data_IF_618433357034
#
_entry.id   IF_618433357034
#
_cell.length_a   1.000
_cell.length_b   1.000
_cell.length_c   1.000
_cell.angle_alpha   90.00
_cell.angle_beta   90.00
_cell.angle_gamma   90.00
#
_symmetry.space_group_name_H-M   'P 1'
#
loop_
_entity.id
_entity.type
_entity.pdbx_description
1 polymer ?
#
# COMPACT_ATOMS: atom_id res chain seq x y z
N UNK A 1 3.57 31.21 15.73
CA UNK A 1 2.96 32.24 16.95
C UNK A 1 1.77 32.27 16.10
N UNK A 2 0.59 30.84 16.22
CA UNK A 2 -0.93 30.84 16.33
C UNK A 2 -1.81 31.95 16.71
N UNK A 3 -2.35 32.76 16.46
CA UNK A 3 -4.01 33.42 16.77
C UNK A 3 -4.44 32.58 18.05
N UNK A 4 -5.22 33.19 19.03
CA UNK A 4 -5.93 32.03 20.13
C UNK A 4 -7.14 31.56 19.54
N UNK A 5 -7.78 32.30 17.87
CA UNK A 5 -8.79 31.20 17.80
C UNK A 5 -8.13 29.94 17.01
N UNK A 6 -7.11 30.29 16.28
CA UNK A 6 -6.39 28.98 15.55
C UNK A 6 -5.99 28.23 16.53
N UNK A 7 -5.18 28.42 17.23
CA UNK A 7 -4.74 27.47 18.63
C UNK A 7 -6.64 26.45 19.26
N UNK A 8 -7.40 27.35 19.06
CA UNK A 8 -8.87 26.36 19.95
C UNK A 8 -9.18 25.90 18.71
N UNK A 9 -9.33 26.53 17.35
CA UNK A 9 -9.53 25.17 16.37
C UNK A 9 -8.79 24.05 16.28
N UNK A 10 -7.72 24.36 16.20
CA UNK A 10 -6.48 23.19 16.07
C UNK A 10 -7.07 22.05 17.95
N UNK A 11 -6.91 22.99 18.69
CA UNK A 11 -7.55 22.06 19.61
C UNK A 11 -8.69 21.17 19.62
N UNK A 12 -9.62 21.83 19.08
CA UNK A 12 -10.82 21.39 18.63
C UNK A 12 -10.83 19.62 17.97
N UNK A 13 -9.93 19.97 16.97
CA UNK A 13 -9.83 18.91 16.19
C UNK A 13 -9.08 18.30 16.39
N UNK A 14 -7.92 18.22 17.29
CA UNK A 14 -7.50 16.65 18.47
C UNK A 14 -8.18 16.09 19.41
N UNK A 15 -9.35 17.29 19.46
CA UNK A 15 -10.00 16.27 20.82
C UNK A 15 -11.15 15.55 20.24
N UNK A 16 -11.44 15.71 18.45
CA UNK A 16 -12.51 14.73 18.01
C UNK A 16 -11.72 13.73 17.68
N UNK A 17 -10.15 13.96 17.04
CA UNK A 17 -9.55 12.46 16.71
C UNK A 17 -9.30 11.52 17.60
N UNK A 18 -9.38 12.12 19.10
CA UNK A 18 -9.20 11.00 20.44
C UNK A 18 -10.78 10.18 20.18
N UNK A 19 -11.92 11.01 20.17
CA UNK A 19 -12.67 10.30 20.42
C UNK A 19 -12.90 8.51 19.50
N UNK A 20 -12.03 8.60 18.43
CA UNK A 20 -11.91 7.23 18.06
C UNK A 20 -10.71 6.13 18.58
N UNK A 21 -10.01 6.65 19.38
CA UNK A 21 -9.14 5.49 20.50
C UNK A 21 -9.85 4.92 21.77
N UNK A 22 -9.28 4.02 21.93
CA UNK A 22 -9.49 3.23 23.24
C UNK A 22 -9.32 4.29 24.29
N UNK A 23 -10.32 3.84 25.40
CA UNK A 23 -10.90 4.92 26.74
C UNK A 23 -9.69 5.56 27.11
N UNK A 24 -9.03 4.50 27.66
CA UNK A 24 -7.63 4.55 28.73
C UNK A 24 -6.46 5.53 27.86
N UNK A 25 -6.51 5.87 26.44
CA UNK A 25 -4.87 6.38 25.33
C UNK A 25 -5.64 7.42 25.57
N UNK A 26 -7.11 7.28 25.41
CA UNK A 26 -7.72 9.08 24.81
C UNK A 26 -7.68 9.76 25.98
N UNK A 27 -8.07 9.33 27.62
CA UNK A 27 -8.24 10.17 28.87
C UNK A 27 -6.87 10.95 28.99
N UNK A 28 -6.10 10.18 28.59
CA UNK A 28 -4.66 11.19 29.04
C UNK A 28 -4.37 12.06 28.25
N UNK A 29 -3.99 11.43 26.59
CA UNK A 29 -4.02 12.62 25.73
C UNK A 29 -4.86 13.81 26.00
N UNK A 30 -6.30 13.69 26.33
CA UNK A 30 -7.44 14.68 26.49
C UNK A 30 -7.02 15.53 27.51
N UNK A 31 -6.17 15.41 28.12
CA UNK A 31 -5.80 16.26 29.80
C UNK A 31 -4.46 17.27 28.97
N UNK A 32 -3.37 16.24 28.10
CA UNK A 32 -2.49 16.86 27.81
C UNK A 32 -2.60 17.74 26.81
N UNK A 33 -3.45 17.63 25.58
CA UNK A 33 -3.84 18.67 24.61
C UNK A 33 -5.19 19.86 25.05
N UNK A 34 -5.66 19.86 25.91
CA UNK A 34 -6.43 20.93 27.17
C UNK A 34 -5.20 21.80 27.89
N UNK A 35 -4.24 21.35 28.11
CA UNK A 35 -3.75 22.24 29.01
C UNK A 35 -2.76 22.73 28.10
N UNK A 36 -2.40 21.91 26.76
CA UNK A 36 -1.32 22.70 25.96
C UNK A 36 -1.50 23.94 25.28
N UNK A 37 0.20 25.16 25.65
CA UNK A 37 0.13 26.16 25.33
C UNK A 37 -0.41 26.20 23.92
N UNK A 38 -0.34 27.40 22.75
CA UNK A 38 -0.30 27.49 21.92
C UNK A 38 0.84 27.23 21.13
N UNK A 39 2.38 27.05 21.17
CA UNK A 39 3.35 26.90 21.21
C UNK A 39 3.74 25.35 20.82
N UNK A 40 3.06 24.53 22.01
CA UNK A 40 2.98 23.23 22.04
C UNK A 40 2.05 22.23 21.32
N UNK A 41 0.75 23.29 20.79
CA UNK A 41 -0.09 22.49 19.94
C UNK A 41 0.15 23.43 18.64
N UNK A 42 0.77 24.20 18.01
CA UNK A 42 1.58 24.29 16.74
C UNK A 42 2.87 23.07 16.57
N UNK A 43 3.60 22.48 17.74
CA UNK A 43 4.25 21.99 17.76
C UNK A 43 3.56 20.08 17.69
N UNK A 44 2.77 20.13 18.16
CA UNK A 44 1.95 18.68 18.10
C UNK A 44 1.33 18.74 16.96
N UNK A 45 0.80 19.43 16.24
CA UNK A 45 0.61 20.00 14.77
C UNK A 45 1.07 19.09 14.12
N UNK A 46 2.53 19.89 13.90
CA UNK A 46 3.84 20.18 13.13
C UNK A 46 3.92 18.67 13.09
N UNK A 47 3.90 17.48 14.52
CA UNK A 47 4.80 16.29 14.25
C UNK A 47 3.54 15.24 14.01
N UNK A 48 2.36 15.97 14.28
CA UNK A 48 1.23 14.75 13.42
C UNK A 48 1.44 15.02 12.22
N UNK A 49 1.52 16.46 11.31
CA UNK A 49 1.77 16.54 10.13
C UNK A 49 3.04 15.96 9.51
N UNK A 50 4.00 15.63 10.15
CA UNK A 50 4.91 14.96 9.69
C UNK A 50 5.06 13.84 9.87
N UNK A 51 3.96 12.99 10.97
CA UNK A 51 3.81 11.64 11.02
C UNK A 51 3.20 11.31 9.98
N UNK A 52 1.51 11.94 9.77
CA UNK A 52 1.40 11.61 8.92
C UNK A 52 1.39 11.59 7.42
N UNK A 53 2.47 12.47 7.10
CA UNK A 53 3.19 13.17 5.66
C UNK A 53 4.17 11.92 5.77
N UNK A 54 4.97 10.98 6.91
CA UNK A 54 5.77 10.12 6.72
C UNK A 54 5.61 8.86 6.43
N UNK A 55 4.05 8.37 6.62
CA UNK A 55 3.33 7.58 6.42
C UNK A 55 1.85 7.27 6.05
N UNK A 56 1.73 9.03 5.20
CA UNK A 56 0.70 9.16 4.30
C UNK A 56 -0.50 9.12 4.87
N UNK A 57 -1.52 8.90 6.05
CA UNK A 57 -1.82 8.29 6.84
C UNK A 57 -2.45 6.72 6.50
N UNK A 58 -1.69 6.25 5.69
CA UNK A 58 -2.54 5.01 5.17
C UNK A 58 -1.93 3.71 6.19
N UNK A 59 -2.80 2.93 6.42
CA UNK A 59 -2.99 2.32 7.30
C UNK A 59 -1.98 1.28 7.37
N UNK A 60 -1.31 0.72 6.02
CA UNK A 60 -0.80 -0.39 5.65
C UNK A 60 0.89 0.20 6.08
N UNK A 61 0.78 1.74 5.49
CA UNK A 61 1.80 2.09 5.56
C UNK A 61 2.82 1.39 7.63
N UNK A 62 1.53 1.97 8.44
CA UNK A 62 1.56 1.94 9.73
C UNK A 62 1.60 0.51 10.09
N UNK A 63 0.99 -0.37 9.69
CA UNK A 63 1.69 -1.99 9.68
C UNK A 63 2.84 -1.83 8.87
N UNK A 64 3.60 -1.89 8.44
CA UNK A 64 4.97 -2.31 7.33
C UNK A 64 5.90 -1.60 8.56
N UNK A 65 5.57 -0.27 9.06
CA UNK A 65 6.47 -0.07 9.96
C UNK A 65 6.29 -0.30 11.49
N UNK A 66 5.59 -1.06 11.94
CA UNK A 66 5.41 -2.17 13.04
C UNK A 66 4.87 -1.38 13.81
N UNK A 67 3.63 0.01 14.12
CA UNK A 67 3.43 0.62 14.50
C UNK A 67 2.13 -0.10 15.10
N UNK A 68 1.61 -0.94 14.15
CA UNK A 68 0.24 -1.41 14.54
C UNK A 68 0.86 -2.91 14.56
N UNK A 69 0.23 -3.74 15.53
CA UNK A 69 0.76 -5.12 15.47
C UNK A 69 0.10 -6.10 14.43
N UNK A 70 0.59 -7.25 13.96
CA UNK A 70 -0.16 -8.00 13.52
C UNK A 70 0.95 -9.27 13.09
N UNK A 71 -0.63 -9.99 12.37
CA UNK A 71 -0.40 -11.67 12.46
C UNK A 71 0.46 -11.94 11.20
N UNK A 72 2.29 -11.66 10.94
CA UNK A 72 2.77 -11.77 10.08
C UNK A 72 3.07 -13.28 9.80
N UNK A 73 3.03 -13.44 8.40
CA UNK A 73 3.40 -14.82 8.07
C UNK A 73 4.47 -15.47 7.65
N UNK A 74 4.53 -13.94 6.36
CA UNK A 74 5.49 -14.22 5.68
C UNK A 74 6.35 -12.42 5.09
N UNK A 75 7.95 -12.57 4.45
CA UNK A 75 8.50 -11.67 4.61
C UNK A 75 9.46 -11.28 3.97
N UNK A 76 9.78 -10.84 2.84
CA UNK A 76 11.17 -10.38 2.22
C UNK A 76 11.03 -8.93 2.78
N UNK A 77 12.73 -8.29 1.78
CA UNK A 77 13.00 -7.22 1.72
C UNK A 77 11.98 -6.19 1.23
N UNK A 78 11.30 -6.91 0.27
CA UNK A 78 10.59 -5.38 -0.28
C UNK A 78 8.86 -5.89 -0.29
N UNK A 79 8.18 -7.33 0.24
CA UNK A 79 7.05 -7.78 0.37
C UNK A 79 6.95 -8.12 2.33
N UNK A 80 5.39 -7.94 2.27
CA UNK A 80 4.93 -8.93 3.43
C UNK A 80 3.86 -9.40 3.30
N UNK A 81 3.64 -10.42 3.93
CA UNK A 81 2.27 -11.23 3.81
C UNK A 81 1.59 -11.34 5.50
N UNK A 82 0.72 -10.81 5.88
CA UNK A 82 -0.10 -10.58 7.46
C UNK A 82 -1.44 -11.30 6.70
N UNK A 83 -2.09 -12.27 8.34
CA UNK A 83 -3.66 -12.38 8.20
C UNK A 83 -4.38 -11.18 8.21
N UNK A 84 -5.81 -11.57 7.39
CA UNK A 84 -6.67 -10.77 7.70
C UNK A 84 -7.45 -10.72 9.54
N UNK A 85 -7.45 -9.77 10.19
CA UNK A 85 -8.07 -9.60 10.94
C UNK A 85 -9.67 -10.01 11.01
N UNK A 86 -9.97 -9.32 10.17
CA UNK A 86 -11.68 -9.69 9.42
C UNK A 86 -11.95 -10.71 8.56
N UNK A 87 -11.58 -11.73 8.76
CA UNK A 87 -11.09 -12.78 7.28
C UNK A 87 -12.52 -13.46 7.13
N UNK A 88 -12.25 -13.20 5.33
CA UNK A 88 -13.54 -13.69 4.87
C UNK A 88 -13.88 -15.26 4.74
N UNK A 89 -12.32 -15.96 5.14
CA UNK A 89 -12.20 -17.21 5.05
C UNK A 89 -11.00 -17.65 6.55
N UNK A 90 -10.62 -18.78 6.35
CA UNK A 90 -9.96 -19.52 6.92
C UNK A 90 -8.29 -19.04 6.54
N UNK A 91 -7.52 -18.58 6.57
CA UNK A 91 -6.05 -18.14 5.96
C UNK A 91 -5.94 -17.06 5.29
N UNK A 92 -6.92 -16.20 5.17
CA UNK A 92 -7.67 -14.88 4.19
C UNK A 92 -6.38 -14.02 4.55
N UNK A 93 -5.39 -13.97 3.87
CA UNK A 93 -4.12 -13.19 4.13
C UNK A 93 -3.96 -12.10 3.15
N UNK A 94 -3.29 -11.21 3.55
CA UNK A 94 -3.33 -9.87 2.50
C UNK A 94 -1.52 -9.72 2.46
N UNK A 95 -1.30 -9.63 1.04
CA UNK A 95 -0.02 -9.32 0.78
C UNK A 95 0.33 -8.28 0.02
N UNK A 96 1.33 -7.30 0.93
CA UNK A 96 1.36 -5.66 -0.11
C UNK A 96 2.88 -5.92 0.09
N UNK A 97 3.33 -4.14 -0.74
CA UNK A 97 5.04 -3.62 -0.21
C UNK A 97 4.40 -3.13 1.04
N UNK A 98 5.80 -2.89 0.85
CA UNK A 98 6.53 -2.09 1.93
C UNK A 98 6.18 -0.79 1.78
N UNK A 99 6.62 -0.57 0.68
CA UNK A 99 6.61 0.62 -0.15
C UNK A 99 5.19 0.82 0.12
N UNK A 100 4.98 2.55 -0.48
CA UNK A 100 3.57 2.54 -0.60
C UNK A 100 3.41 2.65 -2.45
N UNK A 101 2.16 2.20 -2.53
CA UNK A 101 1.75 2.31 -3.80
C UNK A 101 0.21 1.78 -4.02
N UNK A 102 -0.58 2.60 -4.54
CA UNK A 102 -1.84 3.05 -4.34
C UNK A 102 -2.71 1.66 -5.59
N UNK A 103 -1.76 1.87 -6.79
CA UNK A 103 -2.59 0.57 -7.70
C UNK A 103 -0.90 -0.32 -8.20
N UNK A 104 -1.54 -1.29 -8.84
CA UNK A 104 -0.61 -2.33 -9.18
C UNK A 104 0.25 -2.05 -10.01
N UNK A 105 -0.27 -1.48 -11.61
CA UNK A 105 0.18 -0.77 -12.51
C UNK A 105 1.80 0.43 -11.94
N UNK A 106 1.56 0.77 -10.45
CA UNK A 106 2.70 1.24 -10.58
C UNK A 106 3.96 0.68 -10.19
N UNK A 107 3.79 -0.42 -9.85
CA UNK A 107 5.01 -1.23 -9.34
C UNK A 107 6.10 -1.38 -10.39
N UNK A 108 7.06 -1.41 -10.03
CA UNK A 108 8.23 -1.82 -11.46
C UNK A 108 8.36 -3.36 -11.72
N UNK A 109 9.00 -3.15 -12.99
CA UNK A 109 8.98 -4.80 -13.22
C UNK A 109 9.79 -5.71 -12.55
N UNK A 110 10.99 -4.92 -11.82
CA UNK A 110 11.99 -5.67 -10.71
C UNK A 110 10.65 -6.53 -9.36
N UNK A 111 9.24 -5.32 -9.13
CA UNK A 111 9.07 -5.38 -7.55
C UNK A 111 7.77 -6.66 -7.98
N UNK A 112 7.36 -6.31 -9.33
CA UNK A 112 6.13 -7.33 -10.19
C UNK A 112 6.92 -8.62 -10.06
N UNK A 113 8.18 -9.10 -10.40
CA UNK A 113 8.95 -10.06 -10.67
C UNK A 113 9.51 -10.83 -9.24
N UNK A 114 9.49 -10.31 -8.49
CA UNK A 114 9.79 -10.41 -7.00
C UNK A 114 8.44 -10.44 -6.32
N UNK A 115 7.56 -10.42 -6.62
CA UNK A 115 5.99 -10.56 -6.05
C UNK A 115 5.56 -11.74 -6.59
N UNK A 116 5.62 -12.09 -7.80
CA UNK A 116 5.76 -13.70 -8.70
C UNK A 116 6.43 -14.39 -7.70
N UNK A 117 7.60 -14.07 -7.56
CA UNK A 117 8.17 -15.14 -6.54
C UNK A 117 7.91 -15.40 -5.03
N UNK A 118 7.65 -14.25 -4.58
CA UNK A 118 6.92 -14.75 -2.92
C UNK A 118 5.09 -15.39 -2.95
N UNK A 119 4.63 -14.75 -4.13
CA UNK A 119 3.22 -15.47 -4.26
C UNK A 119 3.39 -17.25 -4.34
N UNK A 120 4.22 -17.71 -5.27
CA UNK A 120 4.74 -18.85 -5.56
C UNK A 120 5.34 -19.42 -4.34
N UNK A 121 5.90 -19.14 -3.41
CA UNK A 121 6.81 -19.63 -1.95
C UNK A 121 5.81 -19.48 -1.33
N UNK A 122 4.54 -18.53 -0.84
CA UNK A 122 3.63 -18.50 -0.07
C UNK A 122 2.21 -19.66 -0.19
N UNK A 123 1.61 -19.47 -1.38
CA UNK A 123 0.27 -20.29 -1.41
C UNK A 123 0.50 -21.70 -1.35
N UNK A 124 1.38 -21.95 -2.05
CA UNK A 124 1.31 -23.35 -1.93
C UNK A 124 1.21 -24.27 -0.22
N UNK A 125 2.16 -23.45 0.91
CA UNK A 125 2.17 -23.42 2.38
C UNK A 125 0.74 -22.98 2.61
N UNK A 126 0.08 -21.94 2.43
CA UNK A 126 -0.93 -21.72 2.68
C UNK A 126 -2.15 -22.64 2.64
N UNK A 127 -2.07 -22.89 1.17
CA UNK A 127 -2.89 -23.78 0.96
C UNK A 127 -2.65 -25.86 1.93
N UNK A 128 -1.43 -25.95 1.93
CA UNK A 128 -1.34 -26.85 2.95
C UNK A 128 -1.82 -26.60 4.07
N UNK A 129 -1.20 -25.80 4.85
CA UNK A 129 -1.66 -25.28 6.48
C UNK A 129 -3.39 -25.11 6.70
N UNK A 130 -4.29 -24.74 5.77
CA UNK A 130 -5.15 -24.01 5.70
C UNK A 130 -6.07 -25.60 5.37
N UNK A 131 -5.57 -26.54 4.72
CA UNK A 131 -5.96 -27.87 4.02
C UNK A 131 -7.36 -27.42 2.67
N UNK A 132 -6.88 -26.13 2.21
CA UNK A 132 -8.23 -25.41 1.07
C UNK A 132 -7.95 -26.12 0.09
N UNK A 133 -8.78 -26.49 -1.30
CA UNK A 133 -9.08 -26.90 -2.36
C UNK A 133 -8.44 -26.30 -3.24
N UNK A 134 -8.44 -25.00 -3.12
CA UNK A 134 -8.06 -23.90 -3.30
C UNK A 134 -7.64 -22.61 -3.25
N UNK A 135 -6.91 -21.90 -4.17
CA UNK A 135 -7.27 -20.20 -3.85
C UNK A 135 -7.55 -18.86 -4.67
N UNK A 136 -8.08 -18.20 -4.20
CA UNK A 136 -8.70 -16.61 -5.17
C UNK A 136 -7.60 -15.47 -4.71
N UNK A 137 -7.12 -15.01 -5.55
CA UNK A 137 -6.30 -14.24 -5.45
C UNK A 137 -7.06 -12.73 -6.40
N UNK A 138 -7.38 -11.37 -5.09
CA UNK A 138 -8.45 -10.84 -5.22
C UNK A 138 -7.57 -8.98 -5.34
N UNK A 139 -7.37 -8.48 -6.40
CA UNK A 139 -7.39 -6.98 -5.71
C UNK A 139 -7.95 -6.16 -6.08
N UNK A 140 -8.20 -5.04 -4.92
CA UNK A 140 -9.39 -4.27 -6.01
C UNK A 140 -8.74 -2.61 -6.32
N UNK A 141 -8.46 -2.00 -7.32
CA UNK A 141 -8.14 -0.86 -7.53
C UNK A 141 -9.04 -0.06 -7.78
N UNK A 142 -8.88 1.23 -7.22
CA UNK A 142 -10.08 2.21 -6.95
C UNK A 142 -11.12 1.80 -6.30
N UNK A 143 -12.03 1.13 -7.36
CA UNK A 143 -13.21 0.81 -6.81
C UNK A 143 -13.28 -0.27 -6.15
N UNK A 144 -14.27 -0.32 -4.54
CA UNK A 144 -13.94 -1.37 -3.39
C UNK A 144 -12.27 -1.68 -2.66
N UNK A 145 -11.78 -0.95 -3.13
CA UNK A 145 -10.17 -0.39 -2.44
C UNK A 145 -10.50 0.36 -1.56
N UNK A 146 -10.40 -1.04 -0.02
CA UNK A 146 -10.74 0.00 1.19
C UNK A 146 -9.42 0.72 1.64
N UNK A 147 -8.52 0.42 1.62
CA UNK A 147 -7.31 0.82 1.65
C UNK A 147 -5.98 1.50 0.59
N UNK A 148 -6.47 2.78 0.56
CA UNK A 148 -5.53 3.04 -0.86
C UNK A 148 -3.90 2.88 -0.58
N UNK A 149 -3.62 1.28 -0.44
CA UNK A 149 -2.22 1.14 -0.74
C UNK A 149 -2.12 -0.66 -1.08
N UNK A 150 -1.45 -1.09 -2.50
CA UNK A 150 -1.59 -1.81 -3.09
C UNK A 150 -1.61 -3.24 -2.22
N UNK A 151 -2.98 -4.16 -2.35
CA UNK A 151 -2.29 -5.43 -1.70
C UNK A 151 -3.33 -6.48 -2.63
N UNK A 152 -2.94 -8.33 -2.60
CA UNK A 152 -3.39 -8.52 -2.95
C UNK A 152 -4.27 -9.48 -1.64
N UNK A 153 -5.45 -9.83 -1.68
CA UNK A 153 -6.16 -10.37 -0.58
C UNK A 153 -6.06 -12.33 -1.54
N UNK A 154 -5.42 -13.07 -0.63
CA UNK A 154 -5.14 -14.18 -1.10
C UNK A 154 -6.33 -15.38 -0.18
N UNK A 155 -6.96 -15.69 -0.60
CA UNK A 155 -8.48 -16.75 -0.06
C UNK A 155 -8.28 -17.46 -0.52
N UNK A 156 -8.17 -18.42 0.72
CA UNK A 156 -7.92 -20.04 0.73
C UNK A 156 -9.23 -20.43 0.31
N UNK A 157 -9.71 -21.20 -0.77
CA UNK A 157 -10.91 -22.02 -1.27
C UNK A 157 -11.37 -23.21 -0.11
N UNK A 158 -12.51 -23.52 -0.36
CA UNK A 158 -13.29 -24.60 0.19
C UNK A 158 -14.53 -25.07 -0.52
N UNK A 159 -14.75 -26.37 -0.01
CA UNK A 159 -15.93 -26.52 -1.45
C UNK A 159 -17.50 -26.19 -0.97
N UNK A 160 -17.24 -25.52 0.08
CA UNK A 160 -18.66 -25.25 0.80
C UNK A 160 -18.22 -23.87 1.09
N UNK A 161 -17.34 -23.29 0.86
CA UNK A 161 -17.07 -21.64 1.91
C UNK A 161 -18.26 -20.39 1.21
N UNK A 162 -19.37 -20.91 0.17
CA UNK A 162 -19.75 -19.72 -0.26
C UNK A 162 -19.43 -18.35 -0.71
N UNK A 163 -18.40 -18.89 -0.62
CA UNK A 163 -17.61 -17.09 -1.38
C UNK A 163 -17.74 -17.52 -2.53
N UNK A 164 -18.49 -16.51 -3.28
CA UNK A 164 -19.18 -16.13 -4.94
C UNK A 164 -18.76 -14.78 -5.12
N UNK A 165 -18.54 -14.94 -6.31
CA UNK A 165 -17.17 -14.01 -7.08
C UNK A 165 -18.55 -14.02 -8.21
N UNK A 166 -19.78 -14.17 -8.21
CA UNK A 166 -20.77 -14.50 -9.52
C UNK A 166 -21.11 -13.43 -10.06
N UNK A 167 -20.91 -13.05 -11.05
CA UNK A 167 -21.49 -11.54 -11.86
C UNK A 167 -22.17 -12.03 -12.95
N UNK A 168 -23.09 -11.28 -13.01
CA UNK A 168 -24.20 -10.99 -14.08
C UNK A 168 -23.14 -11.31 -15.70
N UNK A 169 -23.32 -12.11 -16.70
CA UNK A 169 -22.41 -12.06 -17.67
C UNK A 169 -23.39 -11.52 -18.54
N UNK A 170 -22.83 -10.42 -19.48
CA UNK A 170 -23.78 -9.65 -20.31
C UNK A 170 -23.03 -10.48 -21.98
N UNK A 171 -24.26 -10.70 -22.85
CA UNK A 171 -23.46 -10.67 -23.79
C UNK A 171 -23.16 -9.26 -24.67
N UNK A 172 -22.26 -9.94 -25.59
CA UNK A 172 -21.51 -8.58 -26.28
C UNK A 172 -21.46 -8.94 -28.34
N UNK A 173 -21.65 -7.79 -28.78
CA UNK A 173 -21.65 -8.36 -30.31
C UNK A 173 -19.87 -8.73 -30.64
N UNK A 174 -20.04 -9.07 -31.98
CA UNK A 174 -18.62 -9.82 -32.73
C UNK A 174 -17.90 -8.63 -32.64
N UNK A 175 -18.85 -7.61 -33.50
CA UNK A 175 -18.05 -6.54 -34.05
C UNK A 175 -18.13 -5.22 -33.09
N UNK A 176 -18.77 -5.55 -31.99
CA UNK A 176 -17.91 -4.28 -30.61
C UNK A 176 -16.66 -5.01 -30.28
N UNK A 177 -16.46 -5.98 -29.66
CA UNK A 177 -15.54 -7.01 -29.25
C UNK A 177 -14.01 -6.72 -30.21
N UNK A 178 -14.31 -6.63 -31.48
CA UNK A 178 -13.33 -6.56 -32.61
C UNK A 178 -12.92 -5.11 -32.28
N UNK A 179 -13.87 -4.16 -32.82
CA UNK A 179 -13.59 -2.60 -32.35
C UNK A 179 -12.45 -2.76 -30.96
N UNK A 180 -12.94 -2.84 -30.04
CA UNK A 180 -12.92 -2.53 -28.35
C UNK A 180 -11.04 -3.45 -28.92
N UNK A 181 -11.07 -5.23 -29.15
CA UNK A 181 -9.91 -5.17 -29.14
C UNK A 181 -8.88 -4.48 -30.03
N UNK A 182 -9.18 -3.79 -31.13
CA UNK A 182 -8.48 -2.79 -32.08
C UNK A 182 -7.62 -1.90 -31.49
N UNK A 183 -8.80 -1.28 -30.45
CA UNK A 183 -8.58 0.10 -30.01
C UNK A 183 -7.23 -0.11 -28.27
N UNK A 184 -7.68 -1.31 -27.44
CA UNK A 184 -6.86 -1.88 -26.65
C UNK A 184 -5.59 -1.88 -27.32
N UNK A 185 -5.27 -3.21 -28.23
CA UNK A 185 -4.06 -3.16 -28.82
C UNK A 185 -2.99 -2.23 -29.20
N UNK A 186 -3.84 -1.08 -30.11
CA UNK A 186 -3.12 -0.44 -30.67
C UNK A 186 -2.29 0.94 -29.47
N UNK A 187 -3.30 1.23 -28.23
CA UNK A 187 -2.92 1.92 -27.27
C UNK A 187 -1.73 1.26 -26.60
N UNK A 188 -2.08 -0.41 -26.25
CA UNK A 188 -0.84 -0.95 -25.42
C UNK A 188 0.44 -0.92 -25.66
N UNK A 189 0.36 -0.98 -27.22
CA UNK A 189 1.83 -1.39 -28.19
C UNK A 189 2.26 0.36 -27.82
N UNK A 190 1.97 1.66 -27.82
CA UNK A 190 2.21 2.90 -27.66
C UNK A 190 2.47 2.98 -26.24
N UNK A 191 1.77 2.71 -25.04
CA UNK A 191 2.30 2.95 -24.12
C UNK A 191 3.33 1.98 -23.27
N UNK A 192 3.27 1.22 -24.12
CA UNK A 192 5.25 0.23 -23.67
C UNK A 192 5.80 0.50 -24.25
N UNK A 193 5.77 1.20 -25.62
CA UNK A 193 7.38 1.78 -26.39
C UNK A 193 7.47 3.19 -25.37
N UNK A 194 6.21 4.33 -25.10
CA UNK A 194 6.36 5.05 -23.89
C UNK A 194 7.41 4.37 -22.85
N UNK A 195 6.64 3.26 -21.97
CA UNK A 195 7.31 3.09 -20.87
C UNK A 195 9.16 2.66 -21.04
N UNK A 196 9.32 1.86 -22.17
CA UNK A 196 10.74 1.53 -22.29
C UNK A 196 11.74 2.48 -23.05
N UNK A 197 10.97 3.59 -23.23
CA UNK A 197 11.74 4.61 -23.72
C UNK A 197 12.20 5.70 -21.88
N UNK A 198 11.20 5.56 -21.50
CA UNK A 198 11.35 6.39 -20.26
C UNK A 198 12.74 5.76 -19.21
N UNK A 199 12.32 3.89 -19.19
CA UNK A 199 13.33 3.18 -18.57
C UNK A 199 14.66 3.74 -18.75
N UNK A 200 15.35 3.86 -20.36
CA UNK A 200 15.93 4.00 -20.61
C UNK A 200 17.00 5.31 -20.30
N UNK A 201 15.98 6.02 -20.41
CA UNK A 201 16.21 7.73 -20.05
C UNK A 201 16.67 7.36 -18.52
N UNK A 202 16.18 7.01 -17.66
CA UNK A 202 16.21 6.52 -16.25
C UNK A 202 17.58 6.20 -16.12
N UNK A 203 17.91 4.79 -16.83
CA UNK A 203 19.06 4.08 -16.58
C UNK A 203 20.33 5.12 -16.34
N UNK A 204 19.67 5.52 -18.03
CA UNK A 204 21.44 6.86 -19.00
C UNK A 204 21.88 7.98 -17.02
N UNK A 205 20.03 8.07 -16.85
CA UNK A 205 20.06 9.75 -15.81
C UNK A 205 20.97 8.87 -14.37
N UNK A 206 20.97 7.82 -14.38
CA UNK A 206 21.29 7.01 -13.17
C UNK A 206 22.65 6.74 -13.44
N UNK A 207 23.28 6.14 -14.33
CA UNK A 207 24.85 6.00 -14.56
C UNK A 207 25.50 7.05 -15.09
N UNK A 208 25.12 8.39 -14.93
CA UNK A 208 25.77 9.57 -15.32
C UNK A 208 25.70 10.25 -13.98
N UNK A 209 24.64 9.95 -12.52
CA UNK A 209 25.10 10.36 -11.77
C UNK A 209 26.00 9.41 -10.42
N UNK A 210 26.11 8.07 -11.19
CA UNK A 210 26.75 7.55 -10.39
C UNK A 210 28.32 7.57 -11.20
N UNK A 211 28.73 7.83 -12.41
CA UNK A 211 29.87 8.80 -12.86
C UNK A 211 30.87 9.55 -12.35
N UNK A 212 29.62 10.70 -12.55
CA UNK A 212 29.39 12.08 -11.47
C UNK A 212 30.23 11.82 -9.90
N UNK A 213 29.11 11.18 -9.20
CA UNK A 213 29.98 10.73 -7.75
C UNK A 213 30.82 10.10 -8.13
N UNK A 214 31.29 8.60 -8.78
CA UNK A 214 32.31 8.33 -8.91
C UNK A 214 33.90 9.07 -9.22
N UNK A 215 33.85 10.36 -9.89
CA UNK A 215 34.86 11.30 -9.94
C UNK A 215 34.97 12.35 -8.39
N UNK A 216 34.55 12.75 -7.71
CA UNK A 216 34.71 13.11 -6.56
C UNK A 216 35.63 12.64 -5.47
N UNK A 217 35.30 10.80 -5.59
CA UNK A 217 36.27 10.20 -4.90
C UNK A 217 37.32 10.08 -5.16
N UNK A 218 38.57 10.63 -6.42
CA UNK A 218 39.34 11.00 -6.45
C UNK A 218 40.57 11.73 -7.15
N UNK A 219 40.58 12.11 -5.66
CA UNK A 219 41.81 13.78 -5.46
C UNK A 219 42.03 13.63 -3.76
N UNK A 220 43.11 13.29 -3.82
CA UNK A 220 44.39 13.24 -4.10
C UNK A 220 45.37 12.35 -3.35
N UNK A 221 46.53 12.09 -3.99
CA UNK A 221 47.35 11.38 -2.97
C UNK A 221 48.68 12.04 -2.56
N UNK A 222 48.72 11.49 -1.28
CA UNK A 222 50.12 12.15 -0.28
C UNK A 222 51.04 11.18 -1.12
#
# INVERSE_FOLDING_TARGET
MLSKEQAEKIRQQFLTQLAQLPQEQASKLKKQIESATPEQLEQLAQAQVAEQEKYGGCLFCAIVSGKIPTFKIYETKNWIAILDIMPACKGHTLVMPKQHFQFFFQLSDELLSELCVFLKSLIPVLINVTAAQGLSIVAHQGIEQRIPHFSFSLMPRFKDDNLLFEQERKQASKEELEKLAKEISARVSRTEGERKTKEIEKTEEKKKREAEMGFIGKRLPR
#
